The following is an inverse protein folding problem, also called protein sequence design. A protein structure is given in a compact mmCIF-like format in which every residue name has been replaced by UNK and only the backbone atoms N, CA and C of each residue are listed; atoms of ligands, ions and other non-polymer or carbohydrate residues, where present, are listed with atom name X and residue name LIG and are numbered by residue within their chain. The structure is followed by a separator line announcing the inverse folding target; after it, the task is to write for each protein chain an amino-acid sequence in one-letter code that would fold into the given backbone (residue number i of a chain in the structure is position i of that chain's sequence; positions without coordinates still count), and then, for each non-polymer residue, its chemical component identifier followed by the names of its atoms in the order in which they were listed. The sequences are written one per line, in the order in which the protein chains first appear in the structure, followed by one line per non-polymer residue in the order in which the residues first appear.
data_IF_713189834633
#
_entry.id   IF_713189834633
#
_cell.length_a   1.000
_cell.length_b   1.000
_cell.length_c   1.000
_cell.angle_alpha   90.00
_cell.angle_beta   90.00
_cell.angle_gamma   90.00
#
_symmetry.space_group_name_H-M   'P 1'
#
loop_
_entity.id
_entity.type
_entity.pdbx_description
1 polymer ?
#
# COMPACT_ATOMS: atom_id res chain seq x y z
N UNK A 1 2.46 -4.60 12.17
CA UNK A 1 3.58 -3.38 11.51
C UNK A 1 2.10 -1.62 11.88
N UNK A 2 1.17 -1.81 11.48
CA UNK A 2 0.14 -0.75 11.93
C UNK A 2 0.60 -0.12 13.40
N UNK A 3 0.60 -0.79 14.24
CA UNK A 3 0.79 -0.15 16.04
C UNK A 3 1.93 0.19 16.23
N UNK A 4 3.08 -0.48 15.73
CA UNK A 4 4.42 -0.46 15.76
C UNK A 4 5.18 1.42 15.46
N UNK A 5 4.96 2.29 14.43
CA UNK A 5 5.22 3.42 15.05
C UNK A 5 4.14 4.29 15.19
N UNK A 6 3.07 3.81 16.07
CA UNK A 6 2.52 4.79 16.52
C UNK A 6 2.77 4.47 18.08
N UNK A 7 3.12 3.39 18.66
CA UNK A 7 3.97 3.45 19.66
C UNK A 7 5.47 4.61 20.24
N UNK A 8 6.28 4.49 19.00
CA UNK A 8 7.30 5.32 18.73
C UNK A 8 6.85 6.82 18.42
N UNK A 9 5.97 7.03 18.04
CA UNK A 9 5.47 8.61 17.72
C UNK A 9 4.62 8.98 18.95
N UNK A 10 4.15 8.53 19.62
CA UNK A 10 2.76 8.77 20.68
C UNK A 10 4.23 9.22 21.96
N UNK A 11 5.60 8.23 22.42
CA UNK A 11 6.44 8.66 23.27
C UNK A 11 7.04 9.79 22.65
N UNK A 12 7.43 10.16 21.38
CA UNK A 12 8.09 11.35 20.71
C UNK A 12 7.32 12.37 20.60
N UNK A 13 6.39 12.46 20.67
CA UNK A 13 5.29 13.67 20.80
C UNK A 13 5.16 13.96 19.09
N UNK A 14 5.24 13.19 18.20
CA UNK A 14 5.64 13.81 16.81
C UNK A 14 4.25 13.80 16.39
N UNK A 15 3.23 15.06 16.60
CA UNK A 15 2.05 15.70 16.35
C UNK A 15 1.60 15.23 14.22
N UNK A 16 2.55 15.55 14.05
CA UNK A 16 2.53 15.30 12.35
C UNK A 16 1.99 13.94 11.47
N UNK A 17 2.67 12.95 12.55
CA UNK A 17 2.50 11.63 12.02
C UNK A 17 1.25 10.65 12.67
N UNK A 18 0.89 11.61 13.57
CA UNK A 18 -0.21 10.90 14.51
C UNK A 18 -1.22 11.39 13.80
N UNK A 19 -1.48 12.63 13.17
CA UNK A 19 -3.02 13.34 11.93
C UNK A 19 -3.02 12.43 11.00
N UNK A 20 -1.77 12.55 10.15
CA UNK A 20 -1.80 11.52 8.90
C UNK A 20 -2.37 10.14 9.22
N UNK A 21 -1.68 9.63 10.17
CA UNK A 21 -1.82 8.27 10.47
C UNK A 21 -3.33 8.17 10.71
N UNK A 22 -3.68 8.98 11.78
CA UNK A 22 -5.37 8.69 12.50
C UNK A 22 -6.15 8.68 10.93
N UNK A 23 -6.17 9.98 10.31
CA UNK A 23 -6.95 10.49 8.59
C UNK A 23 -7.15 8.57 8.34
N UNK A 24 -5.85 8.57 7.52
CA UNK A 24 -5.13 7.12 7.06
C UNK A 24 -6.24 5.96 7.43
N UNK A 25 -5.79 5.71 8.81
CA UNK A 25 -6.82 4.88 9.37
C UNK A 25 -8.70 4.63 9.40
N UNK A 26 -8.79 6.54 9.88
CA UNK A 26 -10.29 6.36 9.37
C UNK A 26 -10.85 5.82 8.47
N UNK A 27 -10.30 6.48 6.97
CA UNK A 27 -11.11 6.43 5.80
C UNK A 27 -10.42 4.71 5.39
N UNK A 28 -9.08 3.97 5.77
CA UNK A 28 -9.09 3.02 5.45
C UNK A 28 -9.95 1.76 6.27
N UNK A 29 -10.44 2.10 7.69
CA UNK A 29 -11.07 1.02 8.17
C UNK A 29 -12.49 1.46 7.90
N UNK A 30 -13.17 2.17 7.17
CA UNK A 30 -14.48 2.89 6.34
C UNK A 30 -14.42 1.97 4.83
N UNK A 31 -13.87 1.74 4.45
CA UNK A 31 -13.06 1.28 3.23
C UNK A 31 -13.35 -0.49 3.11
N UNK A 32 -12.25 -0.97 4.27
CA UNK A 32 -12.59 -2.13 4.57
C UNK A 32 -13.74 -2.90 5.60
N UNK A 33 -14.48 -1.47 6.01
CA UNK A 33 -15.87 -1.80 6.42
C UNK A 33 -16.70 -2.12 5.27
N UNK A 34 -16.85 -1.52 4.47
CA UNK A 34 -17.45 -1.61 3.75
C UNK A 34 -17.50 -2.80 2.27
N UNK A 35 -16.24 -3.31 2.53
CA UNK A 35 -15.47 -4.28 1.47
C UNK A 35 -16.09 -5.49 2.19
N UNK A 36 -16.18 -5.93 3.41
CA UNK A 36 -16.59 -6.55 4.45
C UNK A 36 -18.37 -7.04 4.74
N UNK A 37 -19.23 -6.25 3.85
CA UNK A 37 -20.33 -5.99 4.01
C UNK A 37 -20.91 -7.16 2.87
N UNK A 38 -22.23 -7.93 3.61
CA UNK A 38 -22.04 -8.82 3.03
C UNK A 38 -23.96 -8.64 3.22
N UNK A 39 -25.29 -8.34 2.17
CA UNK A 39 -24.76 -8.82 0.74
C UNK A 39 -23.70 -7.28 0.30
N UNK A 40 -22.38 -7.90 -0.79
CA UNK A 40 -21.81 -6.89 -1.47
C UNK A 40 -22.08 -5.97 -2.41
N UNK A 41 -21.98 -4.51 -2.09
CA UNK A 41 -22.65 -3.91 -3.22
C UNK A 41 -22.43 -3.87 -4.36
N UNK A 42 -22.39 -3.97 -5.64
CA UNK A 42 -21.76 -3.81 -6.71
C UNK A 42 -20.73 -2.75 -7.26
N UNK A 43 -20.86 -1.50 -6.49
CA UNK A 43 -20.31 -0.54 -6.59
C UNK A 43 -18.80 -0.87 -5.47
N UNK A 44 -18.90 -1.54 -4.90
CA UNK A 44 -18.21 -1.31 -4.04
C UNK A 44 -16.11 -1.37 -4.04
N UNK A 45 -16.46 -3.18 -5.22
CA UNK A 45 -15.19 -3.29 -5.32
C UNK A 45 -14.28 -1.98 -6.50
N UNK A 46 -15.21 -1.44 -7.23
CA UNK A 46 -15.23 0.02 -7.77
C UNK A 46 -14.24 0.74 -7.01
N UNK A 47 -15.11 1.17 -5.69
CA UNK A 47 -14.68 1.86 -4.60
C UNK A 47 -13.04 1.90 -4.03
N UNK A 48 -13.01 0.59 -3.43
CA UNK A 48 -11.89 -0.33 -3.25
C UNK A 48 -10.70 0.04 -3.78
N UNK A 49 -10.87 -0.51 -5.00
CA UNK A 49 -9.40 -0.23 -6.04
C UNK A 49 -9.32 1.03 -6.35
N UNK A 50 -10.10 2.06 -6.43
CA UNK A 50 -9.88 3.25 -6.43
C UNK A 50 -9.03 3.92 -5.66
N UNK A 51 -9.67 3.63 -4.63
CA UNK A 51 -9.01 4.14 -3.08
C UNK A 51 -7.57 3.40 -2.94
N UNK A 52 -7.24 2.36 -3.15
CA UNK A 52 -6.47 1.76 -2.96
C UNK A 52 -4.95 2.25 -4.15
N UNK A 53 -5.67 2.27 -5.14
CA UNK A 53 -4.63 2.87 -6.24
C UNK A 53 -4.22 4.43 -5.99
N UNK A 54 -5.61 4.85 -5.35
CA UNK A 54 -5.05 6.27 -5.43
C UNK A 54 -4.16 6.47 -4.44
N UNK A 55 -3.80 5.34 -2.88
CA UNK A 55 -3.03 5.53 -2.09
C UNK A 55 -1.64 5.22 -2.44
N UNK A 56 -1.50 4.15 -3.41
CA UNK A 56 -0.52 3.53 -3.94
C UNK A 56 0.43 4.63 -4.79
N UNK A 57 -0.43 5.83 -5.63
CA UNK A 57 0.40 6.72 -6.50
C UNK A 57 0.63 7.63 -5.41
N UNK A 58 -0.10 8.13 -4.53
CA UNK A 58 0.53 9.30 -3.52
C UNK A 58 1.45 8.53 -2.97
N UNK A 59 1.38 7.29 -2.18
CA UNK A 59 2.93 6.70 -2.22
C UNK A 59 4.10 6.58 -2.49
N UNK A 60 3.91 6.22 -3.51
CA UNK A 60 4.72 5.95 -4.85
C UNK A 60 5.13 7.77 -5.06
N UNK A 61 4.70 8.34 -5.76
CA UNK A 61 5.03 9.86 -6.18
C UNK A 61 6.01 10.28 -4.60
N UNK A 62 5.48 10.66 -3.64
CA UNK A 62 5.84 10.62 -2.20
C UNK A 62 7.15 10.08 -2.20
N UNK A 63 7.56 8.50 -2.73
CA UNK A 63 8.66 8.03 -2.39
C UNK A 63 9.59 8.56 -3.06
N UNK A 64 9.29 8.87 -4.29
CA UNK A 64 9.85 9.06 -5.66
C UNK A 64 11.20 10.69 -5.37
N UNK A 65 9.92 11.66 -4.41
CA UNK A 65 9.99 12.91 -4.51
C UNK A 65 11.21 12.62 -2.86
N UNK A 66 10.64 12.13 -1.81
CA UNK A 66 11.93 12.07 -1.12
C UNK A 66 13.14 11.46 -1.45
N UNK A 67 13.45 10.46 -2.40
CA UNK A 67 14.15 9.83 -3.32
C UNK A 67 15.33 11.06 -2.97
N UNK A 68 14.82 11.69 -4.75
CA UNK A 68 15.31 12.90 -5.51
C UNK A 68 15.94 13.85 -4.25
N UNK A 69 14.94 14.03 -3.48
CA UNK A 69 15.67 15.12 -2.41
C UNK A 69 16.97 14.37 -1.92
N UNK A 70 17.07 12.99 -1.57
CA UNK A 70 18.08 12.75 -1.05
C UNK A 70 19.59 12.48 -1.76
N UNK A 71 19.03 12.20 -3.29
CA UNK A 71 20.29 12.06 -3.99
C UNK A 71 20.82 13.61 -4.11
N UNK A 72 20.13 14.66 -4.44
CA UNK A 72 20.63 15.90 -4.76
C UNK A 72 21.02 16.35 -3.06
N UNK A 73 20.88 15.89 -2.04
CA UNK A 73 21.62 16.52 -1.05
C UNK A 73 23.10 15.72 -0.99
N UNK A 74 23.07 14.38 -1.30
CA UNK A 74 24.15 13.48 -1.43
C UNK A 74 25.58 14.23 -2.72
N UNK A 75 24.86 14.21 -3.70
CA UNK A 75 25.47 14.92 -4.53
C UNK A 75 25.87 16.76 -4.62
N UNK A 76 25.84 17.07 -3.57
CA UNK A 76 25.49 18.57 -2.83
C UNK A 76 25.53 19.47 -3.39
N UNK A 77 24.26 19.17 -4.57
CA UNK A 77 23.25 20.35 -5.15
C UNK A 77 22.75 21.37 -3.99
N UNK A 78 22.70 20.82 -2.89
CA UNK A 78 21.60 21.91 -1.72
C UNK A 78 22.41 23.13 -1.30
N UNK A 79 23.94 22.65 -1.31
CA UNK A 79 24.99 23.66 -1.46
C UNK A 79 24.53 25.57 -2.04
N UNK A 80 24.31 24.69 -3.65
CA UNK A 80 23.86 25.85 -4.24
C UNK A 80 22.81 26.60 -3.54
N UNK A 81 21.93 26.39 -3.61
CA UNK A 81 20.39 26.35 -2.81
C UNK A 81 20.42 27.22 -1.09
N UNK A 82 21.75 27.31 -0.76
CA UNK A 82 21.96 27.64 0.69
C UNK A 82 21.51 26.57 2.00
N UNK A 83 20.89 25.70 1.53
CA UNK A 83 19.75 24.90 2.46
C UNK A 83 20.90 24.09 2.70
N UNK A 84 21.03 23.47 4.71
CA UNK A 84 22.02 23.05 5.21
C UNK A 84 21.85 21.38 4.89
N UNK A 85 22.17 20.90 4.82
CA UNK A 85 22.34 19.41 4.50
C UNK A 85 21.19 18.31 5.59
N UNK A 86 21.79 18.79 6.42
CA UNK A 86 21.16 18.26 8.06
C UNK A 86 19.60 18.44 7.70
N UNK A 87 18.84 19.50 7.03
CA UNK A 87 17.25 20.09 6.89
C UNK A 87 17.24 19.14 6.01
N UNK A 88 17.22 18.94 4.79
CA UNK A 88 17.24 18.30 3.41
C UNK A 88 17.16 17.04 3.96
N UNK A 89 18.19 16.39 4.39
CA UNK A 89 17.93 14.76 4.45
C UNK A 89 17.45 14.73 5.30
N UNK A 90 16.69 15.16 6.45
CA UNK A 90 15.70 15.32 7.42
C UNK A 90 14.41 14.82 6.94
N UNK A 91 13.94 16.33 5.74
CA UNK A 91 12.91 16.17 4.42
C UNK A 91 12.86 15.05 4.01
N UNK A 92 13.61 14.02 3.69
CA UNK A 92 14.01 13.68 2.44
C UNK A 92 13.83 12.12 2.88
N UNK A 93 14.50 11.91 3.81
CA UNK A 93 14.14 10.68 4.43
C UNK A 93 12.81 10.75 5.57
N UNK A 94 12.20 11.57 5.94
CA UNK A 94 10.82 11.77 6.32
C UNK A 94 9.83 11.30 5.55
N UNK A 95 10.17 11.45 4.53
CA UNK A 95 9.24 11.76 2.77
C UNK A 95 9.34 10.36 2.62
N UNK A 96 10.33 9.95 2.15
CA UNK A 96 10.59 7.97 1.98
C UNK A 96 10.53 7.37 3.10
N UNK A 97 10.20 7.72 4.23
CA UNK A 97 9.96 6.82 5.84
C UNK A 97 8.22 6.83 4.89
N UNK A 98 7.61 8.15 5.21
CA UNK A 98 5.94 8.34 4.94
C UNK A 98 5.52 7.48 3.53
N UNK A 99 6.70 7.53 2.53
CA UNK A 99 5.68 7.10 1.31
C UNK A 99 6.18 5.12 1.41
N UNK A 100 6.98 4.71 1.86
CA UNK A 100 7.19 3.37 1.96
C UNK A 100 6.58 2.63 3.44
N UNK A 101 6.40 3.66 4.45
CA UNK A 101 5.25 2.81 5.31
C UNK A 101 3.72 2.65 4.66
N UNK A 102 3.39 3.99 4.37
CA UNK A 102 1.97 4.19 3.52
C UNK A 102 1.24 3.07 2.03
N UNK A 103 2.84 3.30 2.02
CA UNK A 103 2.99 2.18 0.87
C UNK A 103 2.48 0.70 0.39
N UNK A 104 3.77 0.03 1.78
CA UNK A 104 3.59 -1.33 2.13
C UNK A 104 1.69 -1.22 2.87
N UNK A 105 1.42 -0.23 3.94
CA UNK A 105 0.08 -0.98 4.69
C UNK A 105 -0.65 -0.92 3.84
N UNK A 106 -0.99 0.11 3.17
CA UNK A 106 -1.66 0.40 1.70
C UNK A 106 -1.83 -0.84 0.55
N UNK A 107 -0.94 -1.45 0.49
CA UNK A 107 -1.02 -2.85 -0.07
C UNK A 107 -1.59 -3.97 0.62
N UNK A 108 -1.25 -4.04 2.05
CA UNK A 108 -1.71 -5.14 2.64
C UNK A 108 -2.70 -4.87 3.03
N UNK A 109 -3.44 -3.98 3.22
CA UNK A 109 -4.91 -3.96 3.16
C UNK A 109 -5.49 -4.07 1.68
N UNK A 110 -5.06 -3.58 0.83
CA UNK A 110 -5.88 -3.85 -0.34
C UNK A 110 -5.94 -5.01 -0.90
N UNK A 111 -4.89 -5.95 -0.69
CA UNK A 111 -4.92 -7.83 -0.71
C UNK A 111 -5.57 -7.99 0.28
N UNK A 112 -5.89 -7.55 1.52
CA UNK A 112 -6.93 -8.65 2.59
C UNK A 112 -8.23 -8.03 2.29
N UNK A 113 -8.49 -6.66 1.79
CA UNK A 113 -9.73 -6.57 1.24
C UNK A 113 -10.09 -7.07 -0.13
N UNK A 114 -9.49 -7.41 -0.98
CA UNK A 114 -9.75 -8.32 -2.22
C UNK A 114 -10.08 -9.91 -1.92
N UNK A 115 -9.52 -10.03 -1.08
CA UNK A 115 -9.59 -11.47 -0.53
C UNK A 115 -11.07 -11.83 0.22
N UNK A 116 -11.23 -10.71 0.84
CA UNK A 116 -13.27 -10.37 1.41
C UNK A 116 -13.83 -10.52 0.12
N UNK A 117 -13.59 -9.39 -0.87
CA UNK A 117 -14.23 -9.68 -1.50
C UNK A 117 -14.64 -10.60 -2.87
N UNK A 118 -12.96 -11.28 -3.02
CA UNK A 118 -13.38 -12.75 -4.20
C UNK A 118 -14.28 -13.72 -3.06
N UNK A 119 -14.15 -14.18 -1.84
CA UNK A 119 -14.52 -14.51 -1.20
C UNK A 119 -16.34 -14.44 -0.80
N UNK A 120 -16.78 -13.40 -0.90
CA UNK A 120 -18.40 -13.08 -0.99
C UNK A 120 -18.80 -12.98 -2.12
N UNK A 121 -18.28 -12.63 -3.35
CA UNK A 121 -18.34 -12.69 -4.72
C UNK A 121 -19.16 -13.80 -5.35
N UNK A 122 -18.37 -15.06 -5.09
CA UNK A 122 -18.99 -16.73 -5.03
C UNK A 122 -19.56 -17.04 -6.10
N UNK A 123 -18.96 -16.61 -7.04
CA UNK A 123 -18.94 -17.28 -8.30
C UNK A 123 -18.73 -19.26 -8.67
N UNK A 124 -17.77 -19.65 -7.36
CA UNK A 124 -17.24 -20.90 -6.96
C UNK A 124 -18.88 -21.74 -6.21
N UNK A 125 -19.59 -22.81 -6.96
CA UNK A 125 -20.34 -23.26 -6.17
C UNK A 125 -19.46 -24.73 -5.28
N UNK A 126 -19.20 -25.21 -4.37
CA UNK A 126 -18.72 -26.49 -4.06
C UNK A 126 -19.38 -27.75 -5.16
N UNK A 127 -20.06 -27.61 -5.36
CA UNK A 127 -20.81 -28.39 -6.51
C UNK A 127 -20.67 -28.38 -7.96
N UNK A 128 -19.69 -27.52 -8.18
CA UNK A 128 -18.76 -27.29 -9.61
C UNK A 128 -19.38 -26.78 -10.60
N UNK A 129 -20.96 -26.71 -10.37
CA UNK A 129 -21.50 -25.67 -11.58
C UNK A 129 -21.78 -24.39 -11.29
N UNK A 130 -21.75 -23.41 -12.22
CA UNK A 130 -21.62 -21.77 -12.00
C UNK A 130 -23.26 -21.50 -11.75
N UNK A 131 -24.13 -21.36 -10.97
CA UNK A 131 -25.30 -20.93 -11.43
C UNK A 131 -25.85 -19.80 -11.90
N UNK A 132 -24.74 -18.61 -12.11
CA UNK A 132 -24.68 -17.01 -12.89
C UNK A 132 -24.10 -17.59 -14.02
N UNK A 133 -24.75 -17.46 -15.48
CA UNK A 133 -24.32 -16.81 -16.40
C UNK A 133 -24.20 -14.91 -16.68
N UNK A 134 -22.64 -14.96 -16.83
CA UNK A 134 -22.11 -13.49 -17.12
C UNK A 134 -22.41 -12.80 -18.85
N UNK A 135 -22.78 -11.81 -18.90
CA UNK A 135 -23.12 -11.62 -20.25
C UNK A 135 -21.18 -10.99 -20.45
N UNK A 136 -20.65 -10.98 -21.78
CA UNK A 136 -19.55 -10.51 -22.01
C UNK A 136 -19.85 -8.82 -21.84
N UNK A 137 -20.34 -8.11 -21.81
CA UNK A 137 -20.23 -6.69 -21.03
C UNK A 137 -20.33 -6.43 -19.56
N UNK A 138 -20.50 -7.17 -18.97
CA UNK A 138 -20.70 -7.05 -17.16
C UNK A 138 -19.03 -7.40 -16.85
N UNK A 139 -18.66 -6.98 -15.67
CA UNK A 139 -17.41 -7.19 -14.73
C UNK A 139 -17.55 -8.09 -13.76
N UNK A 140 -16.87 -8.72 -14.03
CA UNK A 140 -17.06 -10.33 -13.26
C UNK A 140 -16.86 -9.93 -11.69
N UNK A 141 -16.10 -9.03 -11.49
CA UNK A 141 -16.08 -8.74 -10.34
C UNK A 141 -16.93 -7.68 -9.79
N UNK A 142 -17.56 -6.67 -10.32
CA UNK A 142 -18.43 -5.73 -9.67
C UNK A 142 -19.75 -5.69 -10.05
N UNK A 143 -19.92 -6.78 -11.60
CA UNK A 143 -21.59 -6.90 -12.12
C UNK A 143 -22.10 -6.06 -12.58
N UNK A 144 -20.76 -5.07 -12.96
CA UNK A 144 -21.32 -3.19 -13.36
C UNK A 144 -21.10 -3.62 -15.11
N UNK A 145 -21.73 -3.01 -16.15
CA UNK A 145 -21.40 -2.56 -17.43
C UNK A 145 -19.93 -2.09 -17.71
N UNK A 146 -18.84 -2.83 -18.57
CA UNK A 146 -17.74 -3.22 -18.57
C UNK A 146 -17.91 -1.10 -19.43
N UNK A 147 -16.98 -0.15 -19.23
CA UNK A 147 -17.49 1.37 -19.76
C UNK A 147 -16.03 1.29 -21.00
N UNK A 148 -14.85 0.55 -21.23
CA UNK A 148 -13.94 0.70 -22.17
C UNK A 148 -13.65 -0.85 -22.33
N UNK A 149 -13.36 -0.74 -24.10
CA UNK A 149 -13.57 -2.08 -24.67
C UNK A 149 -11.73 -2.60 -24.35
N UNK A 150 -11.07 -3.76 -24.51
CA UNK A 150 -9.87 -4.27 -24.33
C UNK A 150 -8.90 -3.82 -25.04
N UNK A 151 -9.38 -2.97 -26.17
CA UNK A 151 -8.38 -2.06 -26.82
C UNK A 151 -7.80 -0.61 -26.96
N UNK A 152 -8.72 0.01 -25.81
CA UNK A 152 -8.92 1.07 -25.63
C UNK A 152 -7.84 0.89 -23.92
N UNK A 153 -7.20 2.25 -24.00
CA UNK A 153 -6.67 2.63 -22.68
C UNK A 153 -7.74 3.62 -22.41
N UNK A 154 -8.57 3.39 -21.28
CA UNK A 154 -9.31 3.62 -20.28
C UNK A 154 -9.14 5.19 -19.57
N UNK A 155 -9.21 6.27 -19.30
CA UNK A 155 -9.22 7.21 -18.16
C UNK A 155 -9.36 7.04 -17.42
N UNK A 156 -10.37 5.83 -16.98
CA UNK A 156 -10.94 5.54 -15.64
C UNK A 156 -10.84 4.51 -15.26
N UNK A 157 -10.74 3.51 -16.06
CA UNK A 157 -10.75 1.68 -15.63
C UNK A 157 -10.17 1.16 -17.08
N UNK A 158 -9.16 0.45 -17.40
CA UNK A 158 -8.71 -0.81 -18.41
C UNK A 158 -9.40 -1.97 -18.13
N UNK A 159 -9.63 -2.58 -19.15
CA UNK A 159 -10.85 -4.28 -19.42
C UNK A 159 -9.62 -4.80 -19.74
N UNK A 160 -9.46 -5.66 -19.02
CA UNK A 160 -8.55 -7.31 -19.13
C UNK A 160 -9.35 -7.90 -19.14
N UNK A 161 -9.77 -8.83 -20.74
CA UNK A 161 -10.23 -10.26 -20.68
C UNK A 161 -9.37 -11.35 -19.93
N UNK A 162 -9.52 -12.32 -19.09
CA UNK A 162 -8.67 -13.28 -18.49
C UNK A 162 -8.86 -14.64 -19.02
N UNK A 163 -7.51 -14.88 -20.20
CA UNK A 163 -7.67 -16.13 -20.55
C UNK A 163 -7.66 -17.39 -19.93
N UNK A 164 -8.59 -17.55 -18.87
CA UNK A 164 -8.02 -18.33 -18.20
C UNK A 164 -7.42 -19.73 -18.46
N UNK A 165 -6.18 -19.87 -17.90
CA UNK A 165 -5.36 -21.38 -17.21
C UNK A 165 -4.89 -20.75 -16.05
N UNK A 166 -5.29 -20.78 -15.12
CA UNK A 166 -4.50 -20.46 -13.94
C UNK A 166 -3.13 -21.12 -13.88
N UNK A 167 -1.95 -21.18 -13.90
CA UNK A 167 -0.72 -21.62 -13.53
C UNK A 167 -0.05 -19.87 -12.86
N UNK A 168 0.35 -19.73 -11.83
CA UNK A 168 1.01 -18.41 -11.72
C UNK A 168 2.63 -18.84 -11.80
N UNK A 169 2.75 -17.86 -12.59
CA UNK A 169 4.07 -17.57 -13.28
C UNK A 169 5.04 -17.20 -12.26
N UNK A 170 5.95 -18.88 -12.00
CA UNK A 170 7.48 -18.15 -11.13
C UNK A 170 8.17 -16.99 -10.53
N UNK A 171 8.27 -16.24 -11.70
CA UNK A 171 9.04 -15.23 -11.17
C UNK A 171 8.20 -13.92 -10.49
N UNK A 172 7.19 -13.55 -10.96
CA UNK A 172 5.72 -12.86 -9.80
C UNK A 172 5.82 -13.12 -8.54
N UNK A 173 6.20 -14.38 -8.10
CA UNK A 173 6.41 -14.80 -7.07
C UNK A 173 7.43 -14.73 -5.62
N UNK A 174 9.00 -14.75 -6.94
CA UNK A 174 9.68 -14.56 -6.11
C UNK A 174 10.00 -12.84 -5.70
N UNK A 175 9.65 -12.09 -6.73
CA UNK A 175 9.69 -10.70 -6.86
C UNK A 175 8.39 -10.28 -5.88
N UNK A 176 7.58 -10.52 -5.11
CA UNK A 176 6.46 -10.67 -4.31
C UNK A 176 7.24 -11.26 -2.87
N UNK A 177 8.22 -12.20 -3.18
CA UNK A 177 8.90 -12.64 -1.48
C UNK A 177 9.95 -11.49 -1.20
N UNK A 178 11.06 -11.09 -2.34
CA UNK A 178 11.97 -10.28 -2.30
C UNK A 178 11.30 -8.64 -1.70
N UNK A 179 10.19 -8.65 -2.19
CA UNK A 179 9.64 -7.49 -1.45
C UNK A 179 9.29 -7.40 -0.33
N UNK A 180 8.43 -8.61 -0.04
CA UNK A 180 8.38 -9.06 1.71
C UNK A 180 9.72 -8.91 2.85
N UNK A 181 10.59 -9.66 1.80
CA UNK A 181 12.25 -9.59 2.71
C UNK A 181 12.21 -8.25 2.79
N UNK A 182 12.41 -7.04 1.64
CA UNK A 182 12.84 -5.78 2.07
C UNK A 182 11.97 -5.25 3.03
N UNK A 183 10.53 -5.10 3.24
CA UNK A 183 9.35 -5.32 3.91
C UNK A 183 9.95 -5.49 5.98
N UNK A 184 9.98 -6.86 5.54
CA UNK A 184 11.06 -7.12 7.25
C UNK A 184 12.50 -6.76 7.33
N UNK A 185 13.08 -6.24 6.89
CA UNK A 185 14.31 -5.62 6.92
C UNK A 185 14.22 -3.99 7.14
N UNK A 186 12.91 -3.63 6.85
CA UNK A 186 12.71 -2.34 6.76
C UNK A 186 11.99 -1.88 8.23
N UNK A 187 10.83 -2.87 8.55
CA UNK A 187 10.28 -3.01 9.47
C UNK A 187 10.92 -3.69 11.08
N UNK A 188 11.92 -4.15 10.99
CA UNK A 188 12.56 -4.73 12.05
C UNK A 188 13.57 -3.37 12.26
N UNK A 189 13.88 -2.41 11.93
CA UNK A 189 15.37 -1.10 11.79
C UNK A 189 14.83 -0.49 13.04
N UNK A 190 13.69 -0.16 13.43
CA UNK A 190 13.34 0.56 14.75
C UNK A 190 13.46 -0.38 15.96
N UNK A 191 13.45 -1.81 15.72
CA UNK A 191 13.21 -3.08 16.67
C UNK A 191 14.75 -2.96 17.04
N UNK A 192 15.82 -3.13 15.76
CA UNK A 192 17.14 -3.46 15.62
C UNK A 192 17.91 -1.94 16.45
N UNK A 193 17.31 -1.18 15.99
CA UNK A 193 17.89 0.45 16.72
C UNK A 193 17.72 0.61 18.20
N UNK A 194 16.59 0.08 18.60
CA UNK A 194 16.04 0.34 19.65
C UNK A 194 16.90 -0.90 21.22
N UNK A 195 16.92 -2.09 20.29
CA UNK A 195 17.75 -3.19 21.05
C UNK A 195 19.21 -2.30 21.01
N UNK A 196 19.86 -2.15 20.25
CA UNK A 196 21.26 -1.80 19.71
C UNK A 196 21.60 0.13 20.79
N UNK A 197 20.86 0.70 20.94
CA UNK A 197 20.65 2.10 21.79
C UNK A 197 20.15 1.34 23.20
N UNK A 198 19.71 0.62 23.63
CA UNK A 198 19.31 -0.22 24.75
C UNK A 198 20.53 -0.76 25.19
N UNK A 199 21.31 -1.45 24.46
CA UNK A 199 22.57 -2.17 25.15
C UNK A 199 23.77 -0.93 25.25
N UNK A 200 24.32 -0.22 23.87
CA UNK A 200 24.78 0.90 24.37
C UNK A 200 24.48 1.48 25.60
N UNK A 201 23.50 1.83 25.89
CA UNK A 201 22.82 2.58 27.52
C UNK A 201 23.25 1.49 28.56
N UNK A 202 22.86 0.29 28.44
CA UNK A 202 23.25 -0.32 29.60
C UNK A 202 24.84 -1.01 29.49
N UNK A 203 25.57 -1.09 28.68
CA UNK A 203 26.81 -0.71 28.38
C UNK A 203 27.94 0.65 28.99
N UNK A 204 26.64 1.36 28.97
CA UNK A 204 27.26 2.91 29.26
C UNK A 204 28.31 3.27 28.30
N UNK A 205 27.70 2.85 27.22
CA UNK A 205 28.48 3.68 26.05
C UNK A 205 28.03 4.71 25.28
N UNK A 206 27.11 5.65 26.11
CA UNK A 206 26.97 6.88 25.81
C UNK A 206 27.64 8.18 26.06
#
# INVERSE_FOLDING_TARGET
MWVVPLYFTTKLHWWRFLTTWFIFSVITAYISFRATRKPLACTTPRLVYKWFLLLYKISYATGIVGYTVVMFTLFGINLIFRIKPEDAMDFGVSLLFYGLYYGVLGRDFAEMCADFMASTVGYYSASGMPTKHLSDNICAVCGQPILVDVSEEGIIENTYRLSCNHVWERPHVMYGQLLDWLRYLVAWQPVIIGFVQGINYVLGLE
#
